data_IF_876334936878
#
_entry.id   IF_876334936878
#
_cell.length_a   1.000
_cell.length_b   1.000
_cell.length_c   1.000
_cell.angle_alpha   90.00
_cell.angle_beta   90.00
_cell.angle_gamma   90.00
#
_symmetry.space_group_name_H-M   'P 1'
#
loop_
_entity.id
_entity.type
_entity.pdbx_description
1 polymer ?
#
# COMPACT_ATOMS: atom_id res chain seq x y z
N UNK A 1 9.71 12.20 3.13
CA UNK A 1 10.88 12.24 3.71
C UNK A 1 12.12 11.14 4.20
N UNK A 2 12.59 11.10 3.93
CA UNK A 2 13.32 9.68 3.99
C UNK A 2 13.51 9.46 5.17
N UNK A 3 13.02 8.52 6.11
CA UNK A 3 13.79 7.81 8.18
C UNK A 3 14.69 7.29 7.73
N UNK A 4 15.89 7.97 8.25
CA UNK A 4 17.14 7.28 8.83
C UNK A 4 16.74 5.49 9.47
N UNK A 5 15.84 5.62 9.90
CA UNK A 5 15.54 4.03 10.39
C UNK A 5 15.28 3.27 9.25
N UNK A 6 14.59 3.54 8.08
CA UNK A 6 14.36 2.68 7.14
C UNK A 6 15.65 2.39 5.78
N UNK A 7 17.30 3.73 6.25
CA UNK A 7 18.07 2.93 5.70
C UNK A 7 18.58 2.36 6.38
N UNK A 8 18.74 2.04 7.47
CA UNK A 8 19.77 1.40 8.90
C UNK A 8 18.98 -0.17 7.91
N UNK A 9 17.61 -0.14 7.98
CA UNK A 9 16.61 -2.02 7.91
C UNK A 9 17.61 -2.02 6.48
N UNK A 10 17.48 -1.43 5.65
CA UNK A 10 17.77 -1.90 4.09
C UNK A 10 19.05 -2.19 4.08
N UNK A 11 20.01 -1.15 4.83
CA UNK A 11 21.62 -1.69 4.66
C UNK A 11 22.09 -3.31 5.15
N UNK A 12 21.20 -3.12 6.46
CA UNK A 12 21.08 -4.67 6.98
C UNK A 12 20.69 -5.72 6.26
N UNK A 13 19.33 -5.73 5.60
CA UNK A 13 19.19 -6.84 5.02
C UNK A 13 19.56 -6.57 3.73
N UNK A 14 20.54 -5.94 3.26
CA UNK A 14 21.24 -5.79 2.16
C UNK A 14 22.80 -6.67 2.55
N UNK A 15 23.45 -6.30 3.61
CA UNK A 15 24.22 -6.94 4.38
C UNK A 15 24.09 -8.89 4.41
N UNK A 16 22.71 -8.99 4.93
CA UNK A 16 22.34 -10.31 5.16
C UNK A 16 22.19 -11.00 3.99
N UNK A 17 21.57 -10.24 3.09
CA UNK A 17 21.47 -10.85 1.72
C UNK A 17 22.63 -10.90 0.78
N UNK A 18 23.74 -10.32 1.10
CA UNK A 18 25.00 -10.47 0.56
C UNK A 18 25.51 -11.57 1.41
N UNK A 19 25.78 -12.21 2.62
CA UNK A 19 26.16 -12.65 3.29
C UNK A 19 25.79 -14.19 3.20
N UNK A 20 24.56 -14.58 2.85
CA UNK A 20 23.65 -15.96 2.58
C UNK A 20 24.28 -16.19 0.75
N UNK A 21 24.39 -14.97 0.03
CA UNK A 21 24.61 -15.40 -1.42
C UNK A 21 26.08 -15.73 -1.30
N UNK A 22 27.04 -14.96 -0.81
CA UNK A 22 28.25 -15.39 -0.69
C UNK A 22 28.34 -16.88 -0.60
N UNK A 23 27.99 -17.18 0.76
CA UNK A 23 27.92 -18.24 1.54
C UNK A 23 27.83 -19.41 0.24
N UNK A 24 26.27 -19.39 -0.64
CA UNK A 24 25.91 -20.11 -0.91
C UNK A 24 26.77 -20.77 -2.34
N UNK A 25 27.44 -19.48 -2.84
CA UNK A 25 28.40 -19.46 -3.73
C UNK A 25 29.38 -20.39 -3.89
N UNK A 26 30.33 -19.69 -2.56
CA UNK A 26 31.33 -20.94 -1.94
C UNK A 26 31.05 -21.80 -1.41
N UNK A 27 30.14 -22.28 -1.33
CA UNK A 27 29.75 -24.08 -0.91
C UNK A 27 29.45 -24.62 -2.38
N UNK A 28 29.06 -23.62 -3.59
CA UNK A 28 28.50 -24.59 -5.15
C UNK A 28 30.10 -24.49 -5.43
N UNK A 29 31.16 -23.48 -5.35
CA UNK A 29 32.38 -23.75 -5.71
C UNK A 29 33.17 -24.43 -4.89
N UNK A 30 33.30 -25.18 -3.79
CA UNK A 30 33.92 -25.73 -3.27
C UNK A 30 33.31 -27.07 -3.52
N UNK A 31 32.07 -27.37 -3.58
CA UNK A 31 31.48 -28.77 -3.97
C UNK A 31 31.78 -28.98 -5.93
N UNK A 32 32.33 -28.35 -6.54
CA UNK A 32 32.28 -28.23 -7.84
C UNK A 32 33.19 -27.62 -8.55
N UNK A 33 34.58 -27.65 -8.22
CA UNK A 33 35.79 -26.98 -8.36
C UNK A 33 36.06 -26.67 -10.08
N UNK A 34 35.18 -27.16 -10.80
CA UNK A 34 35.14 -27.33 -12.18
C UNK A 34 34.44 -25.84 -12.86
N UNK A 35 33.40 -25.60 -11.75
CA UNK A 35 32.60 -24.16 -11.95
C UNK A 35 33.62 -23.03 -12.23
N UNK A 36 33.43 -22.42 -13.21
CA UNK A 36 34.17 -21.10 -13.71
C UNK A 36 32.55 -20.13 -13.46
N UNK A 37 32.74 -19.32 -12.43
CA UNK A 37 31.32 -18.14 -12.08
C UNK A 37 31.83 -16.85 -12.45
N UNK A 38 31.47 -16.43 -13.57
CA UNK A 38 31.71 -15.07 -14.16
C UNK A 38 30.63 -13.91 -14.29
N UNK A 39 30.61 -13.03 -13.94
CA UNK A 39 29.61 -11.95 -14.38
C UNK A 39 29.49 -11.08 -15.75
N UNK A 40 28.90 -11.05 -16.94
CA UNK A 40 29.74 -10.12 -18.18
C UNK A 40 28.47 -9.32 -18.28
N UNK A 41 29.10 -7.72 -18.20
CA UNK A 41 28.38 -6.81 -18.15
C UNK A 41 28.81 -6.12 -19.50
N UNK A 42 27.71 -5.60 -20.60
CA UNK A 42 27.83 -5.69 -21.94
C UNK A 42 27.22 -4.01 -21.79
N UNK A 43 27.86 -3.16 -22.04
CA UNK A 43 27.00 -1.46 -22.45
C UNK A 43 27.96 -1.00 -23.49
N UNK A 44 27.04 -0.38 -24.30
CA UNK A 44 27.64 0.00 -25.26
C UNK A 44 28.42 -0.10 -26.27
N UNK A 45 28.98 -1.52 -26.43
CA UNK A 45 30.28 -2.21 -27.16
C UNK A 45 31.16 -2.37 -25.95
N UNK A 46 31.27 -1.83 -25.05
CA UNK A 46 32.16 -2.57 -23.91
C UNK A 46 31.78 -3.69 -23.01
N UNK A 47 32.24 -4.87 -23.16
CA UNK A 47 32.37 -5.65 -22.14
C UNK A 47 32.94 -6.19 -21.03
N UNK A 48 32.86 -6.12 -19.96
CA UNK A 48 33.63 -6.08 -18.73
C UNK A 48 33.45 -7.16 -18.25
N UNK A 49 34.39 -8.36 -17.50
CA UNK A 49 34.24 -9.59 -17.17
C UNK A 49 34.37 -9.12 -15.62
N UNK A 50 33.64 -9.58 -14.59
CA UNK A 50 33.86 -9.23 -13.37
C UNK A 50 34.21 -10.77 -12.30
N UNK A 51 35.14 -10.69 -11.85
CA UNK A 51 35.22 -11.46 -10.83
C UNK A 51 33.89 -12.21 -9.85
N UNK A 52 34.14 -13.00 -9.12
CA UNK A 52 32.69 -13.53 -8.19
C UNK A 52 32.58 -12.49 -7.30
N UNK A 53 33.82 -12.16 -6.66
CA UNK A 53 33.42 -11.11 -5.75
C UNK A 53 32.42 -9.45 -6.37
N UNK A 54 33.41 -9.13 -7.21
CA UNK A 54 32.61 -8.32 -8.12
C UNK A 54 31.38 -8.05 -8.50
N UNK A 55 30.96 -9.65 -9.18
CA UNK A 55 29.46 -10.48 -9.88
C UNK A 55 28.64 -10.25 -8.26
N UNK A 56 29.18 -10.55 -7.47
CA UNK A 56 27.77 -10.35 -6.00
C UNK A 56 27.54 -9.26 -5.69
N UNK A 57 29.02 -8.11 -5.81
CA UNK A 57 28.13 -6.59 -5.10
C UNK A 57 27.11 -6.29 -5.92
N UNK A 58 27.78 -6.74 -7.39
CA UNK A 58 26.54 -5.64 -8.56
C UNK A 58 25.45 -6.47 -8.24
N UNK A 59 25.29 -7.85 -8.39
CA UNK A 59 24.09 -8.51 -8.10
C UNK A 59 23.28 -8.30 -6.58
N UNK A 60 23.82 -8.09 -5.99
CA UNK A 60 23.33 -7.66 -4.43
C UNK A 60 22.96 -5.79 -4.60
N UNK A 61 23.73 -5.17 -5.24
CA UNK A 61 23.55 -3.70 -5.54
C UNK A 61 22.04 -3.37 -6.29
N UNK A 62 22.21 -4.53 -7.33
CA UNK A 62 20.86 -4.56 -8.41
C UNK A 62 19.21 -5.10 -7.71
N UNK A 63 19.51 -6.23 -7.00
CA UNK A 63 18.87 -6.68 -5.95
C UNK A 63 18.01 -5.63 -5.14
N UNK A 64 19.00 -5.15 -3.98
CA UNK A 64 18.45 -3.82 -3.02
C UNK A 64 17.52 -2.87 -4.18
N UNK A 65 18.42 -2.57 -4.87
CA UNK A 65 17.63 -1.08 -6.13
C UNK A 65 16.05 -1.57 -6.85
N UNK A 66 16.41 -2.76 -6.75
CA UNK A 66 15.03 -3.26 -7.39
C UNK A 66 13.75 -3.59 -6.68
N UNK A 67 14.44 -3.82 -5.18
CA UNK A 67 13.19 -4.19 -4.22
C UNK A 67 13.43 -2.55 -3.37
N UNK A 68 13.97 -1.50 -3.29
CA UNK A 68 13.69 -0.36 -3.25
C UNK A 68 13.01 0.92 -4.37
N UNK A 69 13.05 0.48 -5.53
CA UNK A 69 12.57 0.88 -6.67
C UNK A 69 10.70 0.44 -6.67
N UNK A 70 10.82 -0.92 -6.44
CA UNK A 70 9.21 -1.80 -6.12
C UNK A 70 8.55 -1.17 -5.42
N UNK A 71 8.87 -0.93 -4.09
CA UNK A 71 8.37 -0.36 -2.64
C UNK A 71 8.22 0.80 -3.01
N UNK A 72 9.14 1.89 -3.35
CA UNK A 72 8.58 3.20 -3.93
C UNK A 72 7.70 3.12 -4.70
N UNK A 73 7.50 2.68 -6.17
CA UNK A 73 6.14 2.69 -6.85
C UNK A 73 5.04 2.14 -6.75
N UNK A 74 4.99 0.85 -5.99
CA UNK A 74 4.03 0.19 -5.66
C UNK A 74 3.72 1.26 -4.33
N UNK A 75 4.01 1.89 -3.43
CA UNK A 75 3.68 2.74 -2.16
C UNK A 75 3.01 4.19 -2.81
N UNK A 76 3.48 4.67 -3.74
CA UNK A 76 3.18 5.50 -4.61
C UNK A 76 1.60 5.51 -5.67
N UNK A 77 1.72 4.40 -6.09
CA UNK A 77 0.77 3.64 -6.70
C UNK A 77 -0.58 3.14 -5.59
N UNK A 78 -0.17 3.10 -4.75
CA UNK A 78 -1.19 2.25 -3.75
C UNK A 78 -2.17 3.77 -3.05
N UNK A 79 -0.84 4.44 -2.47
CA UNK A 79 -1.45 5.88 -1.87
C UNK A 79 -2.61 6.59 -2.65
N UNK A 80 -2.35 6.74 -3.93
CA UNK A 80 -3.14 7.56 -5.37
C UNK A 80 -5.10 6.48 -5.50
N UNK A 81 -4.35 5.30 -5.65
CA UNK A 81 -5.72 4.34 -5.64
C UNK A 81 -6.57 4.17 -4.15
N UNK A 82 -6.15 4.64 -2.98
CA UNK A 82 -6.60 4.79 -2.20
C UNK A 82 -7.36 6.04 -1.70
N UNK A 83 -6.91 7.27 -2.06
CA UNK A 83 -6.95 8.25 -2.26
C UNK A 83 -8.52 8.38 -3.03
N UNK A 84 -8.58 8.32 -4.55
CA UNK A 84 -9.85 7.98 -5.51
C UNK A 84 -10.62 6.80 -4.64
N UNK A 85 -9.96 6.06 -4.34
CA UNK A 85 -11.10 5.17 -3.92
C UNK A 85 -12.29 6.35 -2.78
N UNK A 86 -11.55 6.49 -1.71
CA UNK A 86 -12.59 6.85 -0.71
C UNK A 86 -13.20 7.95 -1.33
N UNK A 87 -12.92 8.78 -2.43
CA UNK A 87 -13.24 9.93 -3.04
C UNK A 87 -14.39 9.64 -3.98
N UNK A 88 -14.58 8.73 -4.36
CA UNK A 88 -15.25 7.90 -5.04
C UNK A 88 -16.24 7.64 -4.38
N UNK A 89 -16.16 6.73 -3.37
CA UNK A 89 -17.28 6.36 -2.32
C UNK A 89 -18.01 7.48 -1.73
N UNK A 90 -17.47 8.87 -1.33
CA UNK A 90 -18.11 9.75 -0.90
C UNK A 90 -18.61 10.11 -2.30
N UNK A 91 -18.66 10.55 -3.26
CA UNK A 91 -19.54 10.85 -4.45
C UNK A 91 -20.34 10.07 -4.29
N UNK A 92 -20.24 8.28 -4.90
CA UNK A 92 -20.95 7.75 -4.88
C UNK A 92 -22.23 8.15 -3.73
N UNK A 93 -22.36 8.62 -2.67
CA UNK A 93 -23.50 8.91 -1.67
C UNK A 93 -23.72 10.36 -1.72
N UNK A 94 -23.38 11.37 -2.34
CA UNK A 94 -23.10 12.69 -2.51
C UNK A 94 -22.81 13.16 -1.17
N UNK A 95 -21.82 12.94 -0.83
CA UNK A 95 -21.00 13.37 0.60
C UNK A 95 -20.94 15.26 0.02
N UNK A 96 -21.05 16.40 0.47
CA UNK A 96 -20.62 17.08 0.26
C UNK A 96 -19.05 17.20 0.34
N UNK A 97 -18.91 18.31 -0.41
CA UNK A 97 -17.26 18.08 -0.42
C UNK A 97 -16.33 18.91 0.93
N UNK A 98 -16.70 19.73 1.90
CA UNK A 98 -16.58 20.34 2.71
C UNK A 98 -15.94 19.01 3.75
N UNK A 99 -16.51 17.86 4.08
CA UNK A 99 -16.85 16.51 4.35
C UNK A 99 -15.69 15.74 4.29
N UNK A 100 -14.82 16.00 2.98
CA UNK A 100 -13.87 15.18 2.59
C UNK A 100 -12.72 15.85 1.77
N UNK A 101 -12.89 17.25 1.99
CA UNK A 101 -11.52 17.94 1.19
C UNK A 101 -10.13 17.99 2.45
N UNK A 102 -9.25 17.37 1.83
CA UNK A 102 -8.19 16.51 2.12
C UNK A 102 -7.50 17.84 2.38
N UNK A 103 -7.33 19.21 1.67
CA UNK A 103 -6.75 20.51 1.90
C UNK A 103 -7.17 21.13 3.09
N UNK A 104 -8.04 21.00 3.67
CA UNK A 104 -8.38 21.60 5.40
C UNK A 104 -7.41 20.68 6.43
N UNK A 105 -6.35 19.24 5.98
CA UNK A 105 -6.71 18.84 7.29
C UNK A 105 -4.98 19.65 7.47
N UNK A 106 -5.01 19.79 8.57
CA UNK A 106 -3.87 20.62 9.47
C UNK A 106 -2.75 19.87 9.30
N UNK A 107 -1.51 20.38 8.91
CA UNK A 107 -0.28 19.86 8.73
C UNK A 107 0.23 19.41 10.13
N UNK A 108 -0.22 19.49 11.29
CA UNK A 108 0.19 18.31 12.91
C UNK A 108 -0.73 17.52 12.85
N UNK A 109 -1.66 17.23 11.57
CA UNK A 109 -1.93 15.48 12.26
C UNK A 109 -1.50 14.77 10.75
N UNK A 110 -1.56 13.43 11.38
CA UNK A 110 -0.69 12.25 11.54
C UNK A 110 -1.24 11.55 9.75
N UNK A 111 -0.44 11.13 9.60
CA UNK A 111 -0.60 10.71 7.39
C UNK A 111 -1.23 9.50 7.63
N UNK A 112 -2.24 9.74 7.25
CA UNK A 112 -3.04 8.35 6.71
C UNK A 112 -3.76 8.57 5.21
N UNK A 113 -4.19 7.33 5.31
CA UNK A 113 -4.65 7.43 3.64
C UNK A 113 -5.72 8.66 3.15
N UNK A 114 -7.08 8.46 4.25
CA UNK A 114 -7.78 9.74 4.13
C UNK A 114 -8.17 10.41 5.33
N UNK A 115 -8.99 11.53 5.11
CA UNK A 115 -9.94 12.30 6.37
C UNK A 115 -11.32 12.21 5.91
N UNK A 116 -12.00 11.73 6.66
CA UNK A 116 -13.66 12.36 6.68
C UNK A 116 -14.04 13.27 7.85
N UNK A 117 -14.54 14.61 7.39
CA UNK A 117 -14.72 15.27 8.27
C UNK A 117 -15.90 16.05 8.78
N UNK A 118 -16.24 16.25 10.26
CA UNK A 118 -17.47 16.71 10.39
C UNK A 118 -17.55 17.25 11.58
N UNK A 119 -17.55 18.48 11.50
CA UNK A 119 -17.91 19.15 13.22
C UNK A 119 -15.75 19.60 13.56
N UNK A 120 -15.42 20.09 12.62
CA UNK A 120 -13.99 20.00 13.01
C UNK A 120 -13.37 18.65 13.39
N UNK A 121 -14.02 17.60 13.76
CA UNK A 121 -13.50 16.41 13.86
C UNK A 121 -13.07 15.52 12.54
N UNK A 122 -11.45 15.24 12.69
CA UNK A 122 -11.08 14.40 11.75
C UNK A 122 -10.68 12.69 11.65
N UNK A 123 -12.08 12.32 11.29
CA UNK A 123 -11.95 10.94 11.62
C UNK A 123 -11.05 10.19 10.12
N UNK A 124 -10.12 9.30 10.72
CA UNK A 124 -9.07 8.60 10.27
C UNK A 124 -9.52 7.55 9.52
N UNK A 125 -9.19 7.64 7.73
CA UNK A 125 -9.87 6.19 7.41
C UNK A 125 -8.50 5.79 6.85
N UNK A 126 -8.36 4.81 7.20
CA UNK A 126 -7.02 3.57 6.37
C UNK A 126 -8.17 2.92 5.24
N UNK A 127 -7.38 2.62 4.30
CA UNK A 127 -7.23 1.93 3.11
C UNK A 127 -6.68 0.70 2.89
N UNK A 128 -7.47 -0.40 2.43
CA UNK A 128 -5.79 -1.66 2.14
C UNK A 128 -6.67 -2.78 0.99
N UNK A 129 -5.86 -2.40 -0.11
CA UNK A 129 -5.84 -3.27 -1.44
C UNK A 129 -5.40 -4.66 -1.05
N UNK A 130 -6.27 -5.73 -0.67
CA UNK A 130 -5.00 -7.11 -0.25
C UNK A 130 -5.02 -7.56 -1.75
N UNK A 131 -4.35 -7.20 -2.32
CA UNK A 131 -4.12 -8.19 -3.65
C UNK A 131 -3.24 -9.66 -3.34
N UNK A 132 -3.54 -10.03 -4.55
CA UNK A 132 -3.20 -11.59 -4.25
C UNK A 132 -1.64 -11.91 -3.62
N UNK A 133 -0.94 -11.04 -3.76
CA UNK A 133 0.62 -10.77 -3.26
C UNK A 133 0.92 -10.35 -2.06
N UNK A 134 -0.31 -9.71 -1.28
CA UNK A 134 -0.10 -8.75 -0.18
C UNK A 134 -1.13 -9.91 1.02
N UNK A 135 -0.74 -10.93 1.77
CA UNK A 135 -1.30 -11.29 2.44
C UNK A 135 -1.57 -10.24 3.31
N UNK A 136 -3.09 -10.49 4.35
CA UNK A 136 -3.54 -9.99 5.28
C UNK A 136 -2.93 -9.93 6.44
N UNK A 137 -2.79 -9.15 6.93
CA UNK A 137 -1.97 -8.78 8.28
C UNK A 137 -3.10 -9.03 9.03
N UNK A 138 -2.96 -10.31 10.32
CA UNK A 138 -4.42 -9.94 11.18
C UNK A 138 -4.54 -8.76 12.04
N UNK A 139 -3.32 -7.94 12.39
CA UNK A 139 -2.68 -6.95 12.82
C UNK A 139 -3.60 -5.79 12.52
N UNK A 140 -4.09 -5.55 10.99
CA UNK A 140 -4.10 -4.48 10.20
C UNK A 140 -4.82 -3.64 11.10
N UNK A 141 -5.90 -3.56 11.76
CA UNK A 141 -6.77 -2.94 12.15
C UNK A 141 -6.68 -2.20 13.70
N UNK A 142 -5.56 -3.50 14.41
CA UNK A 142 -4.85 -3.08 15.61
C UNK A 142 -3.59 -1.87 15.87
N UNK A 143 -3.08 -1.73 14.41
CA UNK A 143 -1.74 -1.42 14.04
C UNK A 143 -1.69 -0.08 13.94
N UNK A 144 -3.37 0.63 13.23
CA UNK A 144 -3.51 1.76 12.76
C UNK A 144 -4.54 2.93 13.36
N UNK A 145 -4.85 2.62 14.54
CA UNK A 145 -5.81 3.73 15.50
C UNK A 145 -6.77 4.61 14.57
N UNK A 146 -7.18 4.11 13.45
CA UNK A 146 -8.58 4.43 12.45
C UNK A 146 -9.60 4.52 13.10
N UNK A 147 -10.19 5.10 12.63
CA UNK A 147 -12.10 5.10 12.94
C UNK A 147 -12.87 4.56 12.04
N UNK A 148 -12.29 4.79 10.72
CA UNK A 148 -12.55 3.66 9.35
C UNK A 148 -11.99 3.26 8.76
N UNK A 149 -12.00 1.18 8.50
CA UNK A 149 -11.11 0.90 7.62
C UNK A 149 -11.74 0.42 6.54
N UNK A 150 -11.28 0.56 5.37
CA UNK A 150 -12.03 0.17 4.11
C UNK A 150 -10.85 -0.48 3.55
N UNK A 151 -11.13 -2.33 3.06
CA UNK A 151 -10.60 -2.89 2.52
C UNK A 151 -11.98 -3.62 0.77
N UNK A 152 -10.73 -4.15 0.22
CA UNK A 152 -11.14 -4.89 -1.12
C UNK A 152 -11.55 -6.47 -0.24
N UNK A 153 -11.33 -6.63 1.06
CA UNK A 153 -11.96 -8.13 1.49
C UNK A 153 -11.07 -8.25 2.96
N UNK A 154 -11.56 -8.46 3.68
CA UNK A 154 -11.63 -8.52 5.58
C UNK A 154 -11.98 -10.21 5.52
N UNK A 155 -11.23 -10.86 6.30
CA UNK A 155 -11.78 -11.87 7.33
C UNK A 155 -12.25 -11.64 8.23
N UNK A 156 -12.97 -12.76 8.46
CA UNK A 156 -14.00 -12.61 10.14
C UNK A 156 -13.43 -12.23 11.45
N UNK A 157 -12.37 -12.32 11.39
CA UNK A 157 -10.83 -12.11 12.23
C UNK A 157 -11.14 -10.75 12.46
N UNK A 158 -10.89 -9.80 11.37
CA UNK A 158 -10.11 -8.62 11.13
C UNK A 158 -11.78 -7.90 11.10
N UNK A 159 -12.72 -8.22 11.08
CA UNK A 159 -14.53 -7.70 10.79
C UNK A 159 -15.03 -7.83 12.71
N UNK A 160 -14.09 -8.69 13.50
CA UNK A 160 -14.60 -9.19 14.96
C UNK A 160 -13.40 -8.27 16.10
N UNK A 161 -12.25 -8.25 15.08
CA UNK A 161 -11.35 -6.44 15.53
C UNK A 161 -11.72 -5.50 15.29
N UNK A 162 -12.16 -5.23 14.06
CA UNK A 162 -12.63 -3.72 13.81
C UNK A 162 -14.24 -3.40 14.99
N UNK A 163 -14.94 -4.34 15.52
CA UNK A 163 -16.15 -4.47 15.94
C UNK A 163 -15.57 -4.54 17.24
N UNK A 164 -14.57 -5.27 17.65
CA UNK A 164 -14.25 -5.19 19.17
C UNK A 164 -13.44 -3.50 19.67
N UNK A 165 -13.08 -2.89 18.46
CA UNK A 165 -12.18 -1.68 18.38
C UNK A 165 -13.47 -0.74 18.15
N UNK A 166 -14.19 -0.62 17.81
CA UNK A 166 -15.34 0.33 17.19
C UNK A 166 -14.86 0.97 16.46
N UNK A 167 -14.33 0.10 15.11
CA UNK A 167 -13.37 0.74 14.07
C UNK A 167 -14.87 0.28 13.55
N UNK A 168 -14.91 1.68 12.27
CA UNK A 168 -15.83 0.79 11.03
C UNK A 168 -15.88 0.25 9.99
N UNK A 169 -15.70 -0.38 9.38
CA UNK A 169 -15.46 -1.12 8.31
C UNK A 169 -16.07 -1.33 7.01
N UNK A 170 -15.29 -1.36 5.87
CA UNK A 170 -16.10 -1.84 5.15
C UNK A 170 -15.38 -2.26 3.80
N UNK A 171 -15.91 -3.82 3.46
CA UNK A 171 -15.45 -4.66 2.80
C UNK A 171 -16.34 -4.49 1.19
N UNK A 172 -15.23 -3.82 0.11
CA UNK A 172 -15.41 -3.53 -1.27
C UNK A 172 -15.88 -5.09 -2.50
N UNK A 173 -15.08 -5.96 -1.69
CA UNK A 173 -15.31 -7.16 -2.75
C UNK A 173 -16.48 -7.69 -2.75
N UNK A 174 -17.48 -7.31 -1.82
CA UNK A 174 -18.72 -8.30 -1.55
C UNK A 174 -19.92 -7.41 -2.63
N UNK A 175 -20.74 -8.02 -2.88
CA UNK A 175 -21.74 -7.42 -4.31
C UNK A 175 -22.21 -6.26 -3.51
N UNK A 176 -22.25 -6.33 -2.68
CA UNK A 176 -23.00 -4.75 -1.92
C UNK A 176 -22.67 -4.67 -1.06
N UNK A 177 -21.08 -4.47 -1.23
CA UNK A 177 -19.73 -4.09 0.19
C UNK A 177 -20.02 -2.60 0.13
N UNK A 178 -19.64 -1.80 -1.40
CA UNK A 178 -20.01 -0.31 -0.59
C UNK A 178 -21.16 0.19 0.28
N UNK A 179 -22.22 -0.78 -0.52
CA UNK A 179 -23.40 0.07 0.79
C UNK A 179 -22.95 0.09 1.75
N UNK A 180 -22.57 -0.91 2.83
CA UNK A 180 -22.01 -0.63 4.14
C UNK A 180 -21.21 0.81 4.48
N UNK A 181 -20.57 1.74 3.24
CA UNK A 181 -20.14 2.58 3.73
C UNK A 181 -21.23 3.81 4.05
N UNK A 182 -22.55 3.70 3.63
CA UNK A 182 -23.41 4.34 3.76
C UNK A 182 -23.82 4.27 5.25
N UNK A 183 -24.14 3.28 5.89
CA UNK A 183 -24.05 3.33 7.15
C UNK A 183 -23.04 4.14 8.14
N UNK A 184 -21.73 3.70 7.62
CA UNK A 184 -20.50 4.82 7.63
C UNK A 184 -20.64 6.00 8.60
N UNK A 185 -21.23 6.61 6.61
CA UNK A 185 -21.22 8.21 7.03
C UNK A 185 -22.54 8.30 8.13
N UNK A 186 -23.66 7.20 8.33
CA UNK A 186 -24.85 7.69 9.14
C UNK A 186 -24.15 7.03 10.88
N UNK A 187 -23.33 7.10 10.95
CA UNK A 187 -23.21 6.78 12.02
C UNK A 187 -21.66 7.87 12.67
N UNK A 188 -21.56 8.37 11.47
CA UNK A 188 -20.03 9.51 11.82
C UNK A 188 -21.21 10.85 11.72
N UNK A 189 -21.94 10.97 11.82
CA UNK A 189 -23.10 12.36 11.38
C UNK A 189 -22.57 12.92 10.11
N UNK A 190 -22.24 12.33 9.19
CA UNK A 190 -21.86 12.77 7.74
C UNK A 190 -22.64 12.74 6.71
N UNK A 191 -23.41 14.30 6.68
CA UNK A 191 -24.44 14.40 5.62
C UNK A 191 -24.32 13.50 3.87
N UNK A 192 -24.84 12.56 3.93
CA UNK A 192 -25.02 11.86 2.79
C UNK A 192 -26.63 11.09 1.73
N UNK A 193 -26.87 11.03 0.93
CA UNK A 193 -27.55 10.41 -0.10
C UNK A 193 -27.24 9.33 0.04
N UNK A 194 -28.54 8.00 -0.11
CA UNK A 194 -28.35 6.96 -0.27
C UNK A 194 -28.83 6.75 -1.76
N UNK A 195 -27.30 5.92 -2.46
CA UNK A 195 -27.55 5.54 -3.78
C UNK A 195 -28.38 4.57 -4.39
N UNK A 196 -28.98 5.35 -5.03
CA UNK A 196 -29.75 4.19 -5.87
C UNK A 196 -29.69 4.41 -7.37
N UNK A 197 -29.30 3.32 -7.90
CA UNK A 197 -29.16 3.37 -9.65
C UNK A 197 -28.13 2.01 -9.92
N UNK A 198 -27.84 2.27 -11.41
CA UNK A 198 -26.30 1.56 -11.76
C UNK A 198 -25.42 2.03 -11.19
N UNK A 199 -24.37 1.33 -10.76
CA UNK A 199 -23.27 1.75 -10.17
C UNK A 199 -22.60 1.53 -11.21
N UNK A 200 -21.96 0.69 -12.19
CA UNK A 200 -20.99 1.14 -13.10
C UNK A 200 -21.84 1.88 -13.86
N UNK A 201 -22.64 2.97 -14.54
CA UNK A 201 -22.65 3.88 -14.87
C UNK A 201 -22.44 5.44 -14.44
N UNK A 202 -22.65 4.70 -12.97
CA UNK A 202 -22.32 6.32 -12.38
C UNK A 202 -20.56 6.09 -12.13
N UNK A 203 -19.89 5.33 -11.88
CA UNK A 203 -18.86 4.94 -11.39
C UNK A 203 -18.09 5.58 -12.93
N UNK A 204 -18.20 5.48 -13.77
CA UNK A 204 -17.69 6.52 -15.12
C UNK A 204 -17.49 7.85 -14.83
N UNK A 205 -18.72 8.32 -14.16
CA UNK A 205 -19.21 9.85 -14.64
C UNK A 205 -18.44 10.08 -13.42
N UNK A 206 -18.25 9.88 -12.31
CA UNK A 206 -17.33 10.42 -11.30
C UNK A 206 -15.85 9.73 -11.64
N UNK A 207 -14.99 8.74 -12.27
CA UNK A 207 -14.20 8.82 -12.71
C UNK A 207 -13.86 9.42 -13.72
N UNK A 208 -14.70 10.16 -14.50
CA UNK A 208 -14.10 11.36 -15.33
C UNK A 208 -13.68 12.27 -14.37
N UNK A 209 -14.81 12.93 -13.62
CA UNK A 209 -14.85 14.30 -12.86
C UNK A 209 -13.44 14.09 -11.92
N UNK A 210 -12.98 12.79 -11.90
CA UNK A 210 -11.99 12.93 -10.63
C UNK A 210 -10.62 13.23 -11.41
N UNK A 211 -10.33 12.42 -12.79
CA UNK A 211 -9.02 12.39 -13.96
C UNK A 211 -8.60 13.88 -14.36
N UNK A 212 -9.71 14.45 -14.85
CA UNK A 212 -10.06 15.78 -15.19
C UNK A 212 -9.16 16.71 -14.23
#
# INVERSE_FOLDING_TARGET
>A
MYNSATREIVIDASNEHYDILYQSISTLIENQPDIDLSLTIKFRGVSVELNINESLIVINTLAVKRAALRGGLWSTAGKRVEKYLMATLCKIYNVPFEHFDQSKIPASMREVDFYLIKDEKYHRCEVKMMGRGNPESADAIFARESDVFVADKLSDLNKQQADMLKVKWVELRNEVGYKRFAKVLTELGIPHTDFQGDLDAHLDTILNDLLD
#
